data_IF_925863380844
#
_entry.id   IF_925863380844
#
_cell.length_a   1.000
_cell.length_b   1.000
_cell.length_c   1.000
_cell.angle_alpha   90.00
_cell.angle_beta   90.00
_cell.angle_gamma   90.00
#
_symmetry.space_group_name_H-M   'P 1'
#
loop_
_entity.id
_entity.type
_entity.pdbx_description
1 polymer ?
#
# COMPACT_ATOMS: atom_id res chain seq x y z
N UNK A 1 -2.32 -28.93 12.70
CA UNK A 1 -3.58 -28.49 11.66
C UNK A 1 -4.06 -28.26 12.24
N UNK A 2 -4.27 -26.46 12.16
CA UNK A 2 -5.62 -25.99 12.51
C UNK A 2 -6.41 -25.37 11.50
N UNK A 3 -7.70 -25.90 11.67
CA UNK A 3 -8.41 -25.71 10.58
C UNK A 3 -8.74 -23.91 10.16
N UNK A 4 -9.01 -23.50 9.40
CA UNK A 4 -8.88 -22.24 9.25
C UNK A 4 -10.98 -21.82 9.38
N UNK A 5 -11.38 -21.38 10.02
CA UNK A 5 -12.53 -20.89 10.08
C UNK A 5 -12.80 -20.68 8.62
N UNK A 6 -14.23 -21.70 8.42
CA UNK A 6 -15.06 -21.52 7.05
C UNK A 6 -15.74 -20.26 7.29
N UNK A 7 -15.48 -19.16 6.35
CA UNK A 7 -16.23 -18.50 5.93
C UNK A 7 -17.19 -18.52 4.94
N UNK A 8 -18.45 -19.27 5.38
CA UNK A 8 -19.25 -18.74 4.36
C UNK A 8 -19.45 -18.46 3.13
N UNK A 9 -18.67 -18.97 1.93
CA UNK A 9 -18.68 -18.75 1.06
C UNK A 9 -20.20 -18.54 -0.21
N UNK A 10 -20.83 -16.98 -0.05
CA UNK A 10 -21.67 -16.63 -0.86
C UNK A 10 -21.31 -16.47 -2.10
N UNK A 11 -21.59 -17.03 -3.17
CA UNK A 11 -20.99 -16.95 -4.57
C UNK A 11 -21.09 -15.63 -5.00
N UNK A 12 -20.23 -14.88 -5.42
CA UNK A 12 -20.54 -13.34 -6.14
C UNK A 12 -21.33 -13.16 -6.62
N UNK A 13 -22.72 -12.08 -6.20
CA UNK A 13 -23.81 -11.55 -7.24
C UNK A 13 -23.44 -11.69 -8.92
N UNK A 14 -22.12 -11.51 -8.92
CA UNK A 14 -21.83 -11.20 -11.03
C UNK A 14 -20.77 -12.25 -10.28
N UNK A 15 -21.00 -13.19 -11.56
CA UNK A 15 -19.55 -14.29 -11.57
C UNK A 15 -18.45 -13.45 -12.56
N UNK A 16 -17.35 -13.69 -11.99
CA UNK A 16 -16.37 -13.69 -12.79
C UNK A 16 -16.27 -13.86 -14.24
N UNK A 17 -15.59 -13.52 -15.01
CA UNK A 17 -15.24 -14.22 -16.12
C UNK A 17 -15.26 -15.94 -16.32
N UNK A 18 -15.37 -16.44 -16.84
CA UNK A 18 -15.64 -18.51 -16.93
C UNK A 18 -14.03 -19.14 -16.84
N UNK A 19 -12.89 -17.98 -17.28
CA UNK A 19 -11.79 -18.41 -17.01
C UNK A 19 -11.26 -18.98 -15.60
N UNK A 20 -12.27 -17.89 -14.45
CA UNK A 20 -11.70 -18.09 -13.20
C UNK A 20 -12.19 -19.13 -12.97
N UNK A 21 -11.81 -20.00 -11.76
CA UNK A 21 -12.30 -21.17 -11.26
C UNK A 21 -12.20 -20.28 -9.83
N UNK A 22 -13.25 -19.48 -9.02
CA UNK A 22 -12.38 -18.77 -7.60
C UNK A 22 -12.69 -20.08 -6.58
N UNK A 23 -11.88 -19.35 -5.95
CA UNK A 23 -11.32 -20.34 -5.04
C UNK A 23 -12.10 -19.71 -3.38
N UNK A 24 -12.29 -18.57 -3.35
CA UNK A 24 -12.64 -18.37 -2.11
C UNK A 24 -12.93 -16.32 -1.94
N UNK A 25 -12.80 -15.92 -0.99
CA UNK A 25 -13.15 -14.47 -0.96
C UNK A 25 -11.90 -13.97 0.32
N UNK A 26 -10.94 -13.60 -0.67
CA UNK A 26 -9.89 -12.94 0.48
C UNK A 26 -10.02 -11.59 1.02
N UNK A 27 -10.93 -10.42 0.49
CA UNK A 27 -11.45 -9.36 1.11
C UNK A 27 -12.39 -8.81 0.59
N UNK A 28 -12.84 -7.64 1.36
CA UNK A 28 -14.09 -6.80 0.96
C UNK A 28 -13.50 -5.34 1.23
N UNK A 29 -13.76 -4.32 0.39
CA UNK A 29 -12.91 -3.20 0.57
C UNK A 29 -14.56 -2.63 0.26
N UNK A 30 -14.53 -1.03 0.17
CA UNK A 30 -15.54 -0.46 -0.29
C UNK A 30 -15.69 0.05 -1.87
N UNK A 31 -16.90 -0.79 -1.87
CA UNK A 31 -17.21 -1.30 -3.39
C UNK A 31 -16.65 -2.69 -4.25
N UNK A 32 -15.81 -2.83 -3.15
CA UNK A 32 -14.58 -3.55 -4.32
C UNK A 32 -14.23 -5.07 -3.06
N UNK A 33 -14.57 -6.09 -4.48
CA UNK A 33 -13.53 -7.36 -3.72
C UNK A 33 -12.57 -8.30 -4.40
N UNK A 34 -12.06 -8.94 -3.60
CA UNK A 34 -10.71 -9.52 -3.82
C UNK A 34 -11.17 -11.36 -3.22
N UNK A 35 -11.01 -12.00 -4.93
CA UNK A 35 -11.04 -13.04 -4.70
C UNK A 35 -9.81 -14.07 -4.88
N UNK A 36 -9.50 -15.10 -4.36
CA UNK A 36 -8.29 -16.14 -4.47
C UNK A 36 -9.30 -17.00 -6.09
N UNK A 37 -8.51 -16.98 -6.64
CA UNK A 37 -9.12 -18.07 -8.13
C UNK A 37 -7.68 -18.84 -8.99
N UNK A 38 -7.81 -19.71 -9.56
CA UNK A 38 -6.91 -20.23 -10.53
C UNK A 38 -7.95 -19.66 -12.01
N UNK A 39 -6.58 -19.19 -12.47
CA UNK A 39 -6.57 -18.76 -13.89
C UNK A 39 -6.33 -19.63 -15.03
N UNK A 40 -7.03 -20.35 -15.74
CA UNK A 40 -7.04 -21.09 -16.80
C UNK A 40 -6.07 -20.78 -17.97
N UNK A 41 -6.04 -19.32 -17.94
CA UNK A 41 -5.27 -18.41 -18.81
C UNK A 41 -3.87 -18.41 -18.79
N UNK A 42 -3.91 -17.98 -17.66
CA UNK A 42 -2.15 -17.98 -16.98
C UNK A 42 -1.41 -19.21 -16.42
N UNK A 43 -2.55 -20.45 -16.73
CA UNK A 43 -2.46 -21.28 -15.55
C UNK A 43 -1.84 -21.33 -13.97
N UNK A 44 -2.20 -20.41 -13.27
CA UNK A 44 -1.73 -19.99 -12.20
C UNK A 44 -2.74 -19.64 -11.45
N UNK A 45 -2.39 -19.44 -9.67
CA UNK A 45 -3.16 -18.87 -9.14
C UNK A 45 -3.07 -17.44 -8.52
N UNK A 46 -4.54 -16.88 -8.91
CA UNK A 46 -4.04 -15.56 -9.06
C UNK A 46 -5.21 -14.90 -7.60
N UNK A 47 -4.79 -13.21 -7.51
CA UNK A 47 -5.94 -12.83 -6.76
C UNK A 47 -6.67 -11.57 -7.82
N UNK A 48 -8.22 -11.92 -7.78
CA UNK A 48 -9.26 -11.04 -8.90
C UNK A 48 -9.79 -10.38 -8.09
N UNK A 49 -9.45 -8.97 -8.21
CA UNK A 49 -9.66 -7.76 -7.73
C UNK A 49 -11.20 -7.04 -8.55
N UNK A 50 -12.48 -7.33 -8.22
CA UNK A 50 -13.70 -6.81 -8.78
C UNK A 50 -14.47 -5.76 -8.19
N UNK A 51 -14.55 -4.56 -9.00
CA UNK A 51 -14.92 -2.99 -9.29
C UNK A 51 -16.19 -3.03 -8.93
N UNK A 52 -16.81 -1.73 -8.12
CA UNK A 52 -18.28 -1.91 -8.30
C UNK A 52 -18.83 -1.75 -9.74
N UNK A 53 -19.97 -2.12 -9.58
CA UNK A 53 -20.62 -1.78 -11.11
C UNK A 53 -21.24 -0.54 -11.41
N UNK A 54 -21.62 0.42 -10.40
CA UNK A 54 -21.33 1.68 -10.36
C UNK A 54 -20.82 2.71 -11.63
N UNK A 55 -20.09 1.88 -11.85
CA UNK A 55 -18.75 2.86 -12.60
C UNK A 55 -19.19 3.41 -13.95
N UNK A 56 -19.26 4.12 -14.55
CA UNK A 56 -19.59 4.62 -15.79
C UNK A 56 -18.25 4.28 -17.10
N UNK A 57 -18.65 3.97 -18.33
CA UNK A 57 -17.81 3.43 -19.07
C UNK A 57 -16.43 4.39 -19.31
N UNK A 58 -15.73 5.79 -18.56
CA UNK A 58 -15.04 6.44 -18.82
C UNK A 58 -14.01 5.40 -17.56
N UNK A 59 -14.60 5.58 -16.11
CA UNK A 59 -14.04 4.87 -15.17
C UNK A 59 -13.94 3.36 -15.67
N UNK A 60 -14.56 2.53 -15.83
CA UNK A 60 -13.70 1.51 -16.70
C UNK A 60 -12.94 0.97 -17.54
N UNK A 61 -12.98 1.91 -18.85
CA UNK A 61 -11.94 2.13 -19.58
C UNK A 61 -10.40 2.28 -18.60
N UNK A 62 -10.59 3.66 -18.28
CA UNK A 62 -9.30 3.77 -17.45
C UNK A 62 -8.87 3.06 -16.60
N UNK A 63 -9.71 1.99 -15.57
CA UNK A 63 -8.96 0.94 -14.56
C UNK A 63 -8.33 -0.22 -15.60
N UNK A 64 -8.98 -0.44 -17.00
CA UNK A 64 -8.38 -0.92 -17.48
C UNK A 64 -6.61 -1.05 -18.40
N UNK A 65 -6.98 0.62 -18.85
CA UNK A 65 -5.94 1.12 -19.33
C UNK A 65 -4.59 1.26 -18.04
N UNK A 66 -4.93 1.51 -17.02
CA UNK A 66 -4.16 1.48 -16.31
C UNK A 66 -3.29 0.43 -15.37
N UNK A 67 -4.28 -0.76 -15.32
CA UNK A 67 -3.39 -2.41 -14.94
C UNK A 67 -2.68 -2.77 -17.02
N UNK A 68 -2.82 -2.10 -17.77
CA UNK A 68 -2.34 -2.41 -18.74
C UNK A 68 -0.55 -1.88 -18.67
N UNK A 69 -0.70 -0.28 -17.92
CA UNK A 69 0.36 0.04 -17.54
C UNK A 69 1.23 -0.01 -16.70
N UNK A 70 0.38 -1.01 -15.61
CA UNK A 70 0.64 -1.51 -14.31
C UNK A 70 2.10 -2.64 -14.50
N UNK A 71 1.45 -3.66 -15.88
CA UNK A 71 1.87 -4.62 -15.85
C UNK A 71 3.48 -4.88 -16.29
N UNK A 72 3.91 -3.53 -16.91
CA UNK A 72 5.68 -2.76 -16.75
C UNK A 72 6.48 -2.65 -15.49
N UNK A 73 5.53 -2.49 -14.53
CA UNK A 73 6.17 -2.58 -12.74
C UNK A 73 6.33 -3.79 -12.65
N UNK A 74 7.58 -4.23 -13.18
CA UNK A 74 8.16 -5.49 -12.28
C UNK A 74 8.63 -5.40 -11.16
N UNK A 75 8.71 -5.65 -9.77
CA UNK A 75 9.44 -5.64 -9.13
C UNK A 75 9.40 -6.63 -8.06
N UNK A 76 10.27 -6.98 -7.04
CA UNK A 76 9.83 -7.93 -6.05
C UNK A 76 8.94 -7.75 -4.87
N UNK A 77 9.12 -6.48 -4.75
CA UNK A 77 8.55 -5.52 -3.19
C UNK A 77 7.06 -5.24 -4.04
N UNK A 78 6.80 -4.99 -5.08
CA UNK A 78 5.16 -5.05 -5.67
C UNK A 78 4.70 -5.66 -5.76
N UNK A 79 2.91 -5.81 -6.09
CA UNK A 79 2.22 -6.62 -6.38
C UNK A 79 2.09 -6.74 -7.38
N UNK A 80 2.29 -7.90 -8.50
CA UNK A 80 2.67 -7.98 -9.91
C UNK A 80 1.11 -7.72 -10.63
N UNK A 81 0.27 -6.70 -12.01
CA UNK A 81 -0.52 -6.60 -12.38
C UNK A 81 -0.72 -7.90 -13.96
N UNK A 82 -1.32 -8.81 -13.59
CA UNK A 82 -1.28 -9.97 -14.74
C UNK A 82 -2.33 -9.28 -16.55
N UNK A 83 -3.43 -8.89 -15.72
CA UNK A 83 -4.53 -8.42 -16.87
C UNK A 83 -5.85 -7.45 -16.01
N UNK A 84 -6.71 -7.28 -16.49
CA UNK A 84 -7.45 -6.22 -16.51
C UNK A 84 -8.43 -6.32 -17.46
N UNK A 85 -9.50 -6.12 -17.27
CA UNK A 85 -10.95 -6.39 -18.07
C UNK A 85 -12.35 -5.65 -17.44
N UNK A 86 -12.63 -6.09 -18.34
CA UNK A 86 -14.74 -5.42 -18.04
C UNK A 86 -15.86 -6.92 -18.13
N UNK A 87 -16.05 -7.20 -17.11
CA UNK A 87 -17.37 -8.27 -17.04
C UNK A 87 -18.67 -8.12 -16.69
N UNK A 88 -19.47 -8.23 -17.31
CA UNK A 88 -20.53 -7.51 -16.95
C UNK A 88 -21.17 -6.22 -16.67
N UNK A 89 -20.31 -5.59 -17.47
CA UNK A 89 -19.91 -3.95 -16.53
C UNK A 89 -19.71 -3.81 -15.28
N UNK A 90 -18.68 -4.98 -14.75
CA UNK A 90 -17.65 -4.61 -13.96
C UNK A 90 -16.62 -4.57 -14.39
N UNK A 91 -15.50 -3.49 -13.91
CA UNK A 91 -13.97 -3.35 -14.02
C UNK A 91 -13.58 -4.70 -13.24
N UNK A 92 -12.73 -5.67 -13.66
CA UNK A 92 -11.94 -6.34 -12.80
C UNK A 92 -10.20 -6.21 -13.20
N UNK A 93 -9.28 -6.85 -12.11
CA UNK A 93 -7.68 -6.63 -12.07
C UNK A 93 -7.62 -7.91 -11.63
N UNK A 94 -6.65 -8.68 -12.57
CA UNK A 94 -5.56 -10.08 -12.28
C UNK A 94 -4.40 -9.54 -11.39
N UNK A 95 -4.26 -10.15 -10.62
CA UNK A 95 -3.01 -9.51 -9.51
C UNK A 95 -2.40 -10.95 -9.39
N UNK A 96 -0.91 -10.97 -8.97
CA UNK A 96 -0.21 -11.88 -8.01
C UNK A 96 -0.56 -11.70 -6.58
N UNK A 97 -1.13 -13.15 -6.04
CA UNK A 97 -1.89 -13.68 -4.95
C UNK A 97 -0.67 -14.18 -3.99
N UNK A 98 -0.32 -12.82 -3.16
CA UNK A 98 0.30 -12.71 -2.24
C UNK A 98 -0.41 -13.61 -1.13
N UNK A 99 0.10 -14.59 -0.67
CA UNK A 99 -0.22 -15.59 0.52
C UNK A 99 0.76 -14.57 1.80
N UNK A 100 -0.69 -14.49 2.75
CA UNK A 100 0.19 -13.67 4.16
C UNK A 100 -1.14 -12.98 4.60
N UNK A 101 -0.57 -11.54 5.05
CA UNK A 101 -1.63 -10.61 6.13
C UNK A 101 -1.54 -9.36 5.49
N UNK A 102 -1.98 -8.47 5.33
CA UNK A 102 -1.87 -6.74 5.26
C UNK A 102 -0.83 -6.80 6.29
N UNK A 103 -0.29 -5.50 6.35
CA UNK A 103 0.15 -4.74 7.47
C UNK A 103 -0.40 -4.06 8.75
N UNK A 104 -1.64 -3.71 7.64
CA UNK A 104 -2.63 -3.21 8.89
C UNK A 104 -3.16 -4.08 10.02
N UNK A 105 -3.43 -5.50 9.32
CA UNK A 105 -3.76 -6.82 10.48
C UNK A 105 -2.35 -6.82 11.33
N UNK A 106 -0.95 -7.08 10.66
CA UNK A 106 -0.32 -7.46 11.52
C UNK A 106 0.11 -6.28 13.18
N UNK A 107 -0.45 -4.95 12.56
CA UNK A 107 -0.19 -3.97 13.56
C UNK A 107 -1.08 -4.03 14.58
N UNK A 108 -2.50 -4.41 14.32
CA UNK A 108 -3.20 -5.08 15.23
C UNK A 108 -2.58 -5.88 16.28
N UNK A 109 -1.76 -6.30 16.19
CA UNK A 109 -0.88 -7.25 17.05
C UNK A 109 -0.24 -6.62 18.32
N UNK A 110 0.23 -5.38 17.73
CA UNK A 110 1.04 -4.40 18.39
C UNK A 110 2.06 -3.58 17.76
N UNK A 111 2.98 -3.09 17.83
CA UNK A 111 4.13 -2.20 17.61
C UNK A 111 5.22 -3.18 16.71
N UNK A 112 6.08 -3.03 15.75
CA UNK A 112 7.31 -3.70 15.33
C UNK A 112 8.39 -3.02 16.24
N UNK A 113 9.48 -3.63 16.34
CA UNK A 113 10.63 -3.08 16.58
C UNK A 113 11.00 -2.46 15.93
N UNK A 114 11.82 -1.21 15.78
CA UNK A 114 12.24 -0.06 15.86
C UNK A 114 13.27 -0.96 14.22
N UNK A 115 14.14 -1.95 14.46
CA UNK A 115 14.83 -2.14 13.81
C UNK A 115 13.79 -3.13 12.40
N UNK A 116 13.00 -3.95 13.05
CA UNK A 116 11.95 -4.67 12.12
C UNK A 116 11.40 -3.35 11.15
N UNK A 117 10.63 -2.21 11.41
CA UNK A 117 10.12 -1.52 10.95
C UNK A 117 11.14 -1.20 9.96
N UNK A 118 12.55 -0.21 10.64
CA UNK A 118 13.44 0.02 9.71
C UNK A 118 13.92 -0.67 8.25
N UNK A 119 14.16 -2.40 8.62
CA UNK A 119 14.19 -2.97 7.60
C UNK A 119 13.07 -2.96 6.58
N UNK A 120 11.65 -3.24 7.03
CA UNK A 120 10.78 -3.10 6.32
C UNK A 120 10.25 -1.94 5.58
N UNK A 121 10.37 -0.87 5.72
CA UNK A 121 10.28 0.28 5.15
C UNK A 121 11.34 0.99 4.27
N UNK A 122 12.50 0.33 4.19
CA UNK A 122 13.88 0.15 3.49
C UNK A 122 13.50 -0.45 2.09
N UNK A 123 12.97 -1.84 2.53
CA UNK A 123 12.37 -2.50 1.48
C UNK A 123 10.91 -2.26 0.31
N UNK A 124 10.34 -1.50 0.98
CA UNK A 124 9.01 -0.55 0.56
C UNK A 124 9.92 0.81 -0.37
N UNK A 125 10.93 1.19 0.16
CA UNK A 125 11.25 2.10 -0.39
C UNK A 125 11.94 1.88 -1.99
N UNK A 126 12.18 0.98 -1.66
CA UNK A 126 12.97 0.25 -2.74
C UNK A 126 12.10 -0.33 -4.38
N UNK A 127 10.60 -0.68 -3.48
CA UNK A 127 9.77 -0.64 -4.60
C UNK A 127 9.21 0.77 -5.30
N UNK A 128 9.11 1.66 -4.11
CA UNK A 128 8.57 2.86 -4.44
C UNK A 128 9.64 4.16 -5.68
N UNK A 129 10.93 3.46 -5.33
CA UNK A 129 11.93 3.83 -6.28
C UNK A 129 12.17 3.44 -7.14
N UNK A 130 11.71 2.22 -7.54
CA UNK A 130 11.40 1.61 -9.04
C UNK A 130 10.39 2.32 -9.63
N UNK A 131 9.33 2.38 -8.78
CA UNK A 131 8.22 3.45 -9.76
C UNK A 131 7.92 4.67 -10.24
N UNK A 132 8.60 5.07 -8.97
CA UNK A 132 9.29 6.63 -9.38
C UNK A 132 10.10 7.05 -10.34
N UNK A 133 10.69 6.11 -10.54
CA UNK A 133 12.11 5.86 -11.98
C UNK A 133 11.25 5.75 -13.32
N UNK A 134 10.18 5.15 -13.18
CA UNK A 134 9.61 5.20 -14.62
C UNK A 134 7.77 5.89 -14.22
N UNK A 135 7.99 7.16 -13.58
CA UNK A 135 7.00 8.19 -13.39
C UNK A 135 6.02 7.88 -12.96
N UNK A 136 6.15 6.44 -12.87
CA UNK A 136 4.69 6.56 -12.13
C UNK A 136 4.46 6.63 -10.87
N UNK A 137 3.02 7.02 -9.92
CA UNK A 137 2.98 7.58 -8.21
C UNK A 137 2.26 6.74 -7.66
N UNK A 138 2.65 5.97 -6.63
CA UNK A 138 1.42 5.23 -6.14
C UNK A 138 -0.08 5.87 -5.78
N UNK A 139 0.46 6.63 -5.04
CA UNK A 139 -0.56 8.10 -4.41
C UNK A 139 -1.18 7.18 -3.17
N UNK A 140 -1.66 5.88 -2.68
CA UNK A 140 -1.96 5.35 -1.54
C UNK A 140 -1.56 4.39 -0.72
N UNK A 141 -0.17 4.93 -0.76
CA UNK A 141 0.59 4.23 0.11
C UNK A 141 0.13 4.50 1.75
N UNK A 142 -0.49 3.04 2.35
CA UNK A 142 -1.03 2.71 3.67
C UNK A 142 -0.74 1.67 3.98
N UNK A 143 -0.73 0.72 5.81
CA UNK A 143 -0.64 -0.49 5.81
C UNK A 143 -1.46 -1.20 5.39
N UNK A 144 -2.38 -0.84 4.76
CA UNK A 144 -3.48 -1.96 4.66
C UNK A 144 -3.48 -2.19 2.99
N UNK A 145 -2.74 -1.29 2.25
CA UNK A 145 -1.97 -2.04 1.07
C UNK A 145 -0.85 -2.42 0.79
N UNK A 146 -0.14 -2.84 1.79
CA UNK A 146 1.28 -3.58 2.11
C UNK A 146 1.30 -4.60 2.67
N UNK A 147 1.37 -6.01 2.19
CA UNK A 147 0.96 -7.14 1.90
C UNK A 147 2.35 -7.89 2.61
N UNK A 148 2.22 -8.62 3.66
CA UNK A 148 3.11 -9.51 4.04
C UNK A 148 3.06 -10.60 3.87
N UNK A 149 4.15 -11.59 3.04
CA UNK A 149 3.87 -12.95 2.30
C UNK A 149 4.53 -13.61 3.62
N UNK A 150 3.91 -15.09 3.33
CA UNK A 150 4.35 -16.12 4.58
C UNK A 150 5.75 -16.04 5.06
N UNK A 151 6.73 -15.25 4.27
CA UNK A 151 8.06 -15.54 4.64
C UNK A 151 8.42 -14.08 5.74
N UNK A 152 7.31 -13.06 5.41
CA UNK A 152 6.98 -11.95 6.56
C UNK A 152 7.48 -10.42 5.06
N UNK A 153 8.08 -10.64 3.99
CA UNK A 153 8.57 -9.60 2.92
C UNK A 153 7.13 -8.61 2.15
N UNK A 154 7.37 -7.34 2.45
CA UNK A 154 6.31 -6.84 2.18
C UNK A 154 6.50 -6.50 0.81
N UNK A 155 5.06 -6.45 0.27
CA UNK A 155 4.58 -6.41 -1.02
C UNK A 155 3.56 -4.86 -0.97
N UNK A 156 3.70 -4.19 -1.91
CA UNK A 156 2.96 -3.06 -2.04
C UNK A 156 1.61 -3.20 -3.12
N UNK A 157 0.56 -3.09 -2.99
CA UNK A 157 -0.49 -3.39 -3.82
C UNK A 157 -1.22 -2.41 -4.01
N UNK A 158 -2.19 -2.33 -4.85
CA UNK A 158 -3.77 -1.06 -5.13
C UNK A 158 -2.67 -0.05 -5.18
N UNK A 159 -2.26 0.29 -6.38
CA UNK A 159 -1.56 1.52 -6.85
C UNK A 159 -2.86 2.39 -7.28
N UNK A 160 -2.85 3.63 -7.17
CA UNK A 160 -4.06 4.41 -6.86
C UNK A 160 -4.97 4.37 -8.12
N UNK A 161 -5.31 3.01 -8.65
CA UNK A 161 -6.32 2.49 -9.49
C UNK A 161 -7.78 3.19 -9.38
N UNK A 162 -8.26 3.05 -7.88
CA UNK A 162 -9.90 3.55 -7.36
C UNK A 162 -9.45 5.26 -7.92
N UNK A 163 -8.51 6.46 -7.93
CA UNK A 163 -8.22 7.37 -8.08
C UNK A 163 -8.56 7.71 -8.97
N UNK A 164 -8.28 6.71 -10.21
CA UNK A 164 -8.59 7.03 -11.64
C UNK A 164 -9.67 7.07 -12.64
N UNK A 165 -10.90 6.30 -11.25
CA UNK A 165 -12.31 5.64 -11.76
C UNK A 165 -13.37 6.78 -11.39
N UNK A 166 -12.83 7.63 -10.98
CA UNK A 166 -13.45 9.12 -10.65
C UNK A 166 -14.13 9.20 -9.21
N UNK A 167 -13.14 8.51 -8.49
CA UNK A 167 -13.78 8.81 -6.71
C UNK A 167 -12.99 9.37 -6.43
N UNK A 168 -12.18 10.53 -6.81
CA UNK A 168 -10.95 11.02 -6.15
C UNK A 168 -11.15 12.68 -6.61
N UNK A 169 -12.08 13.20 -6.38
CA UNK A 169 -11.29 14.84 -5.81
C UNK A 169 -12.09 14.88 -4.34
N UNK A 170 -11.10 15.09 -3.53
CA UNK A 170 -11.69 16.05 -2.25
C UNK A 170 -12.65 17.26 -2.80
N UNK A 171 -13.75 17.23 -3.64
CA UNK A 171 -14.31 18.18 -4.56
C UNK A 171 -15.73 18.48 -3.35
N UNK A 172 -15.99 17.95 -2.42
CA UNK A 172 -17.01 17.81 -1.42
C UNK A 172 -16.53 17.17 -0.19
N UNK A 173 -16.66 18.31 0.77
CA UNK A 173 -16.33 17.88 2.59
C UNK A 173 -16.71 16.86 3.31
N UNK A 174 -17.75 16.11 2.17
CA UNK A 174 -18.49 14.50 2.81
C UNK A 174 -17.82 13.35 2.31
N UNK A 175 -17.14 13.43 0.94
CA UNK A 175 -17.01 12.52 0.21
C UNK A 175 -15.29 11.66 0.52
N UNK A 176 -14.59 12.10 1.35
CA UNK A 176 -13.49 11.58 1.65
C UNK A 176 -13.33 9.91 1.82
N UNK A 177 -13.51 9.41 0.74
CA UNK A 177 -13.23 8.14 0.30
C UNK A 177 -12.11 7.44 1.00
N UNK A 178 -11.83 6.16 1.36
CA UNK A 178 -10.66 6.00 2.09
C UNK A 178 -10.44 6.26 3.74
N UNK A 179 -8.91 5.78 3.58
CA UNK A 179 -8.52 6.09 5.41
C UNK A 179 -7.39 8.09 4.81
N UNK A 180 -8.15 8.46 5.85
CA UNK A 180 -7.48 9.67 5.49
C UNK A 180 -6.16 10.12 6.04
N UNK A 181 -5.59 9.15 6.92
CA UNK A 181 -4.76 9.09 7.61
C UNK A 181 -3.46 9.21 7.25
N UNK A 182 -3.30 8.99 6.07
CA UNK A 182 -2.19 8.91 5.10
C UNK A 182 -2.14 9.94 4.07
N UNK A 183 -2.76 10.72 3.47
CA UNK A 183 -2.52 11.23 2.74
C UNK A 183 -1.95 12.61 3.06
N UNK A 184 -1.07 13.01 2.25
CA UNK A 184 -0.27 13.91 1.86
C UNK A 184 -0.95 15.34 2.11
N UNK A 185 -0.49 16.98 2.48
CA UNK A 185 -1.03 17.78 2.41
C UNK A 185 -1.32 18.29 1.26
N UNK A 186 -0.75 18.03 0.14
CA UNK A 186 -0.83 18.25 -0.99
C UNK A 186 -2.16 17.58 -1.68
N UNK A 187 -2.62 16.50 -1.25
CA UNK A 187 -3.67 15.51 -1.68
C UNK A 187 -5.02 16.18 -0.96
N UNK A 188 -4.96 17.18 0.25
CA UNK A 188 -6.00 17.30 0.92
C UNK A 188 -6.01 18.85 0.30
N UNK A 189 -5.05 19.68 0.14
CA UNK A 189 -5.15 21.08 -0.58
C UNK A 189 -5.50 21.01 -2.45
N UNK A 190 -5.53 19.84 -2.67
CA UNK A 190 -5.64 19.72 -4.55
C UNK A 190 -4.48 20.50 -5.31
N UNK A 191 -3.19 19.94 -4.58
CA UNK A 191 -2.01 20.13 -5.38
C UNK A 191 -1.30 19.51 -5.84
N UNK A 192 -0.30 19.68 -6.65
CA UNK A 192 0.29 19.06 -7.72
C UNK A 192 1.15 17.48 -7.05
N UNK A 193 0.67 16.66 -7.85
CA UNK A 193 0.66 15.26 -7.13
C UNK A 193 2.33 14.43 -7.71
N UNK A 194 3.40 14.70 -6.86
CA UNK A 194 4.42 13.42 -7.45
C UNK A 194 4.66 12.57 -6.68
N UNK A 195 5.90 12.24 -6.92
CA UNK A 195 6.36 10.87 -5.87
C UNK A 195 6.69 11.47 -4.32
N UNK A 196 6.86 12.80 -3.75
CA UNK A 196 6.59 13.27 -2.43
C UNK A 196 5.19 13.19 -1.71
N UNK A 197 4.25 12.68 -2.27
CA UNK A 197 3.16 12.13 -1.98
C UNK A 197 3.11 10.63 -1.16
N UNK A 198 4.02 9.63 -1.99
CA UNK A 198 4.24 8.37 -1.42
C UNK A 198 5.34 8.42 -0.33
N UNK A 199 6.36 9.28 -0.35
CA UNK A 199 7.73 9.55 0.42
C UNK A 199 6.48 9.93 2.47
N UNK A 200 5.58 10.52 1.86
CA UNK A 200 5.26 11.42 2.96
C UNK A 200 4.42 10.18 3.44
N UNK A 201 3.43 9.48 3.15
CA UNK A 201 2.43 8.38 3.39
C UNK A 201 3.24 7.22 3.93
N UNK A 202 4.83 7.02 3.51
CA UNK A 202 5.49 6.02 3.74
C UNK A 202 6.26 6.32 5.02
N UNK A 203 6.35 7.48 5.25
CA UNK A 203 7.18 8.19 6.58
C UNK A 203 6.21 7.88 7.57
N UNK A 204 5.12 7.85 7.82
CA UNK A 204 3.60 7.76 8.68
C UNK A 204 3.51 6.43 8.63
N UNK A 205 3.91 5.32 8.16
CA UNK A 205 3.94 3.95 7.84
C UNK A 205 4.55 3.85 8.82
N UNK A 206 5.94 4.27 8.59
CA UNK A 206 6.89 4.05 9.50
C UNK A 206 6.85 4.30 11.11
N UNK A 207 6.23 5.44 11.39
CA UNK A 207 5.81 6.21 12.42
C UNK A 207 4.69 5.09 13.21
N UNK A 208 3.91 4.42 12.57
CA UNK A 208 2.75 4.01 13.30
C UNK A 208 3.36 2.61 13.33
N UNK A 209 4.06 1.96 12.46
CA UNK A 209 5.19 0.79 12.84
C UNK A 209 6.03 0.62 14.49
N UNK A 210 6.48 1.58 14.24
CA UNK A 210 7.31 1.77 15.54
C UNK A 210 6.48 2.12 16.86
N UNK A 211 5.37 3.00 16.13
CA UNK A 211 4.25 3.51 17.71
C UNK A 211 2.97 2.39 17.65
N UNK A 212 2.88 1.89 17.37
CA UNK A 212 1.42 0.45 17.31
C UNK A 212 0.11 2.25 16.86
N UNK A 213 0.09 3.48 16.75
CA UNK A 213 -0.59 4.30 16.86
C UNK A 213 -0.95 4.96 15.54
N UNK A 214 -1.40 5.25 14.71
CA UNK A 214 -1.40 6.58 13.43
C UNK A 214 -1.13 7.41 14.30
N UNK A 215 -0.86 8.49 13.35
CA UNK A 215 -0.20 10.23 14.04
C UNK A 215 -1.12 10.85 13.65
N UNK A 216 -2.24 10.59 12.99
CA UNK A 216 -3.14 11.78 12.52
C UNK A 216 -4.29 10.65 12.53
N UNK A 217 -4.71 10.17 13.62
CA UNK A 217 -6.39 9.77 13.99
C UNK A 217 -7.51 10.92 14.45
N UNK A 218 -8.41 11.10 14.45
CA UNK A 218 -9.17 11.85 14.94
C UNK A 218 -11.20 11.49 15.09
N UNK A 219 -12.05 12.20 15.57
CA UNK A 219 -13.46 11.48 16.22
C UNK A 219 -13.81 11.44 14.57
N UNK A 220 -13.47 12.47 12.96
CA UNK A 220 -14.11 12.26 12.41
C UNK A 220 -12.75 12.21 11.12
N UNK A 221 -12.88 11.71 9.75
CA UNK A 221 -12.20 11.81 8.88
C UNK A 221 -11.73 13.34 8.52
N UNK A 222 -12.55 14.27 8.27
CA UNK A 222 -12.22 15.52 8.21
C UNK A 222 -10.95 16.54 9.32
N UNK A 223 -11.32 15.70 10.37
CA UNK A 223 -9.92 16.21 11.57
C UNK A 223 -9.05 16.20 11.36
N UNK A 224 -9.05 14.21 11.08
CA UNK A 224 -7.65 13.62 10.91
C UNK A 224 -7.19 14.16 9.49
N UNK A 225 -7.55 14.15 8.86
CA UNK A 225 -7.10 15.11 7.27
C UNK A 225 -6.27 16.54 7.57
N UNK A 226 -7.00 17.15 8.50
CA UNK A 226 -6.87 18.84 8.80
C UNK A 226 -5.42 18.93 10.02
N UNK A 227 -5.21 18.28 10.50
CA UNK A 227 -4.76 18.04 11.90
C UNK A 227 -3.02 18.41 11.09
N UNK A 228 -3.06 17.41 10.08
CA UNK A 228 -1.58 17.59 9.65
C UNK A 228 -1.32 19.07 8.56
N UNK A 229 -2.23 19.10 8.16
CA UNK A 229 -2.06 21.28 7.61
C UNK A 229 -1.43 22.17 8.75
N UNK A 230 -1.96 21.66 10.20
CA UNK A 230 -1.79 22.51 11.23
C UNK A 230 -0.79 22.34 12.00
N UNK A 231 -0.13 21.37 12.27
CA UNK A 231 0.91 20.54 13.24
C UNK A 231 1.91 19.54 12.30
N UNK A 232 3.39 19.28 12.70
CA UNK A 232 3.81 18.34 11.91
C UNK A 232 3.80 16.81 12.76
N UNK A 233 4.10 15.88 12.37
CA UNK A 233 4.16 14.34 12.79
C UNK A 233 4.80 14.37 14.49
N UNK A 234 4.29 14.07 15.73
CA UNK A 234 4.79 13.55 16.60
C UNK A 234 6.14 12.40 16.20
N UNK A 235 7.38 12.25 16.68
CA UNK A 235 8.63 11.27 16.55
C UNK A 235 8.54 11.43 17.72
N UNK A 236 8.62 10.11 18.13
CA UNK A 236 9.50 9.77 19.42
C UNK A 236 10.67 10.57 19.50
N UNK A 237 11.00 10.92 20.99
CA UNK A 237 12.59 11.66 21.30
C UNK A 237 13.63 10.18 21.64
N UNK A 238 12.69 8.93 21.55
CA UNK A 238 14.41 8.51 22.30
C UNK A 238 14.26 7.52 20.82
N UNK A 239 14.18 7.93 19.61
CA UNK A 239 14.43 7.56 18.46
C UNK A 239 16.02 7.96 18.28
N UNK A 240 16.81 6.78 17.26
CA UNK A 240 17.92 7.43 16.61
C UNK A 240 17.96 8.49 15.73
N UNK A 241 18.88 9.94 16.62
CA UNK A 241 18.96 10.88 15.40
C UNK A 241 18.98 10.84 14.33
N UNK A 242 19.70 9.70 13.29
CA UNK A 242 19.76 9.93 12.08
C UNK A 242 18.29 9.20 11.64
N UNK A 243 17.23 8.09 12.51
CA UNK A 243 15.76 7.86 11.74
C UNK A 243 14.87 8.91 12.16
N UNK A 244 15.37 9.83 13.12
CA UNK A 244 13.96 10.83 13.44
C UNK A 244 14.52 12.37 12.85
N UNK A 245 15.58 11.93 12.11
CA UNK A 245 15.85 13.19 10.73
C UNK A 245 15.29 12.97 10.28
N UNK A 246 15.24 11.75 9.55
CA UNK A 246 14.82 10.95 7.98
C UNK A 246 13.31 11.22 8.34
N UNK A 247 12.26 10.48 9.50
CA UNK A 247 10.93 10.71 9.57
C UNK A 247 10.55 11.86 9.62
N UNK A 248 11.55 13.16 10.17
CA UNK A 248 11.15 14.35 9.66
C UNK A 248 10.92 14.77 8.68
N UNK A 249 12.20 14.80 7.58
CA UNK A 249 12.83 14.77 5.99
C UNK A 249 11.13 14.26 5.55
N UNK A 250 11.02 12.98 5.86
CA UNK A 250 9.77 12.22 4.94
C UNK A 250 8.37 12.69 5.23
N UNK A 251 8.23 13.44 6.11
CA UNK A 251 6.65 14.04 7.05
C UNK A 251 6.98 15.63 6.38
N UNK A 252 8.07 15.80 6.08
CA UNK A 252 7.95 17.33 5.58
C UNK A 252 6.46 18.35 5.11
N UNK A 253 5.65 18.95 5.41
CA UNK A 253 4.42 19.46 4.58
C UNK A 253 5.04 19.67 3.23
N UNK A 254 6.46 20.83 2.76
CA UNK A 254 6.23 21.49 1.77
C UNK A 254 6.67 20.30 0.51
N UNK A 255 6.68 19.23 -0.11
CA UNK A 255 6.49 18.16 -1.06
C UNK A 255 8.51 18.08 -1.31
N UNK A 256 8.75 19.53 -1.50
CA UNK A 256 9.97 19.61 -2.37
C UNK A 256 10.90 19.69 -1.03
N UNK A 257 10.82 19.74 0.48
CA UNK A 257 11.75 19.36 1.19
C UNK A 257 11.74 17.53 1.52
N UNK A 258 11.08 16.82 0.88
CA UNK A 258 10.68 15.62 1.06
C UNK A 258 12.21 15.13 0.57
N UNK A 259 12.94 13.84 1.10
CA UNK A 259 13.59 12.99 0.31
C UNK A 259 13.25 12.05 -0.76
N UNK A 260 13.71 11.72 -1.42
CA UNK A 260 13.42 11.18 -3.04
C UNK A 260 13.08 9.24 -1.91
N UNK A 261 12.29 8.52 -2.45
CA UNK A 261 12.50 7.03 -2.68
C UNK A 261 13.74 6.58 -2.70
N UNK A 262 14.70 6.51 -3.04
CA UNK A 262 15.72 5.84 -3.45
C UNK A 262 16.53 6.69 -2.31
N UNK A 263 16.89 7.64 -1.67
CA UNK A 263 16.96 8.67 -0.45
C UNK A 263 17.32 7.96 0.78
N UNK A 264 15.43 7.72 0.76
CA UNK A 264 14.79 6.52 2.12
C UNK A 264 15.69 5.61 2.17
N UNK A 265 15.42 4.85 1.16
CA UNK A 265 16.06 3.60 0.92
C UNK A 265 17.60 3.28 1.21
N UNK A 266 18.60 4.42 0.33
CA UNK A 266 20.15 4.39 1.35
C UNK A 266 20.23 4.59 2.44
N UNK A 267 19.55 5.47 3.17
CA UNK A 267 19.66 5.99 4.02
C UNK A 267 19.23 4.92 5.45
N UNK A 268 18.17 4.58 5.28
CA UNK A 268 17.42 3.29 6.07
C UNK A 268 18.67 1.93 5.86
N UNK A 269 18.79 1.51 4.65
CA UNK A 269 19.72 0.58 4.51
C UNK A 269 21.44 0.76 5.50
N UNK A 270 21.89 1.95 5.82
CA UNK A 270 22.88 2.39 6.06
C UNK A 270 22.47 2.07 7.18
N UNK A 271 21.59 2.57 8.00
CA UNK A 271 21.20 2.23 9.40
C UNK A 271 21.59 0.76 9.87
N UNK A 272 20.24 -0.06 9.02
CA UNK A 272 20.46 -1.67 9.03
C UNK A 272 22.08 -2.26 9.39
N UNK A 273 22.52 -1.25 8.43
CA UNK A 273 24.19 -1.87 8.32
C UNK A 273 24.73 -1.64 9.70
N UNK A 274 24.87 -0.10 9.92
CA UNK A 274 25.13 0.16 11.47
C UNK A 274 24.99 -0.30 12.77
N UNK A 275 24.01 -0.74 12.58
CA UNK A 275 23.40 -1.90 13.74
C UNK A 275 23.48 -2.86 13.95
N UNK A 276 23.82 -4.16 12.60
CA UNK A 276 24.56 -5.01 12.32
C UNK A 276 25.94 -5.47 12.12
N UNK A 277 26.80 -4.32 12.51
CA UNK A 277 28.32 -4.89 12.68
C UNK A 277 29.06 -4.36 11.43
N UNK A 278 28.44 -3.82 10.47
CA UNK A 278 29.18 -3.88 8.80
C UNK A 278 28.46 -4.99 7.89
N UNK A 279 28.91 -4.65 6.54
CA UNK A 279 28.37 -5.65 5.93
C UNK A 279 27.17 -6.21 5.45
N UNK A 280 26.15 -5.82 5.31
CA UNK A 280 24.75 -6.32 5.16
C UNK A 280 24.55 -5.86 3.33
N UNK A 281 24.77 -6.85 2.75
CA UNK A 281 23.81 -6.94 1.32
C UNK A 281 22.66 -6.74 1.66
N UNK A 282 21.79 -6.17 0.84
CA UNK A 282 20.34 -6.28 0.51
C UNK A 282 19.51 -7.45 0.53
N UNK A 283 19.81 -8.42 0.28
CA UNK A 283 19.78 -9.87 -0.61
C UNK A 283 19.83 -10.49 0.90
N UNK A 284 20.21 -10.21 2.17
CA UNK A 284 20.15 -10.82 3.43
C UNK A 284 19.85 -10.38 4.51
N UNK A 285 18.74 -9.44 4.59
CA UNK A 285 17.72 -9.31 5.11
C UNK A 285 16.49 -10.15 5.43
N UNK A 286 16.97 -11.51 6.32
CA UNK A 286 16.37 -12.04 7.11
C UNK A 286 15.20 -11.46 8.24
N UNK A 287 13.38 -11.60 7.67
CA UNK A 287 13.01 -10.71 8.62
C UNK A 287 12.59 -11.63 9.42
N UNK A 288 12.74 -10.72 11.09
CA UNK A 288 12.87 -11.40 12.32
C UNK A 288 12.03 -11.80 12.79
N UNK A 289 10.29 -11.42 12.44
CA UNK A 289 9.32 -11.84 12.84
C UNK A 289 8.36 -13.55 11.95
N UNK A 290 9.45 -13.96 11.50
CA UNK A 290 9.52 -15.48 11.31
C UNK A 290 8.47 -16.29 12.34
N UNK A 291 7.18 -16.53 12.49
CA UNK A 291 6.25 -16.88 13.45
C UNK A 291 6.75 -17.55 14.65
N UNK A 292 6.79 -17.59 15.66
CA UNK A 292 6.69 -18.49 16.53
C UNK A 292 5.10 -18.91 16.57
#
# INVERSE_FOLDING_TARGET
MRQRPYVDYEPPSQPLPARFQVEGLVGRGTGTEVYEAYDELLDLQVAVKLFPSDLDDTACRRIADEARALDRLNHRRLVSVYDGGVHLGRPYLVMQLIRGISLSRRLREGPLLTAEAVVLIALLADGLAHVHAQGVVHRDVKPSNILLDEDGFPHLSDFGIALLAGQSRVTAVDEVIGTPAYLAPEQILGGALGPAVDVYALGLVLLECITGRREFDGPNKMEAALARLSRDPRIPADLPGPLAGLLRAMTAREPGRRPTAQHCLNTLSALVADAAGGDLETETLSMPWRSA
#
